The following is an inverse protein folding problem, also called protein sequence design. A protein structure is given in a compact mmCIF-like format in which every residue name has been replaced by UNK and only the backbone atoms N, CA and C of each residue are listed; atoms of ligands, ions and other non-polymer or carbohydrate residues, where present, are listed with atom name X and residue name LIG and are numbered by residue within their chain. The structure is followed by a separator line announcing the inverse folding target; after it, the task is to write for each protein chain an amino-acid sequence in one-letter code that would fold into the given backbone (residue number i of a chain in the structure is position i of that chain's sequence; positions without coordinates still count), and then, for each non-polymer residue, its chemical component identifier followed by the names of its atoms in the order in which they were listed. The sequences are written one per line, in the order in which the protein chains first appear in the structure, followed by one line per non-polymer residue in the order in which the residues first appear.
data_IF_937043245431
#
_entry.id   IF_937043245431
#
_cell.length_a   1.000
_cell.length_b   1.000
_cell.length_c   1.000
_cell.angle_alpha   90.00
_cell.angle_beta   90.00
_cell.angle_gamma   90.00
#
_symmetry.space_group_name_H-M   'P 1'
#
loop_
_entity.id
_entity.type
_entity.pdbx_description
1 polymer ?
#
# COMPACT_ATOMS: atom_id res chain seq x y z
N UNK A 1 -0.98 15.11 5.46
CA UNK A 1 -1.72 15.05 6.14
C UNK A 1 -0.72 15.21 7.61
N UNK A 2 -1.26 15.12 8.60
CA UNK A 2 -1.06 15.12 10.26
C UNK A 2 -0.97 14.05 10.87
N UNK A 3 -0.29 13.51 11.33
CA UNK A 3 0.03 12.30 11.47
C UNK A 3 0.39 12.39 13.15
N UNK A 4 0.54 13.44 13.88
CA UNK A 4 1.23 13.25 15.32
C UNK A 4 0.66 12.68 16.16
N UNK A 5 -0.86 12.46 16.15
CA UNK A 5 -2.03 11.87 17.03
C UNK A 5 -1.55 10.22 17.08
N UNK A 6 -0.61 9.67 15.64
CA UNK A 6 -0.31 8.29 15.32
C UNK A 6 1.04 8.14 15.49
N UNK A 7 1.40 7.69 16.88
CA UNK A 7 2.57 7.16 16.79
C UNK A 7 3.18 5.55 16.07
N UNK A 8 2.53 4.70 15.45
CA UNK A 8 2.45 4.29 14.58
C UNK A 8 2.56 4.29 12.95
N UNK A 9 2.88 5.82 12.57
CA UNK A 9 2.47 6.59 11.53
C UNK A 9 3.72 7.49 10.98
N UNK A 10 4.61 7.19 12.19
CA UNK A 10 5.76 8.89 12.42
C UNK A 10 7.08 7.47 12.29
N UNK A 11 8.38 8.35 11.71
CA UNK A 11 9.75 7.78 11.70
C UNK A 11 9.56 6.58 10.80
N UNK A 12 9.88 5.85 11.52
CA UNK A 12 10.04 4.16 10.27
C UNK A 12 8.46 3.41 10.10
N UNK A 13 7.63 3.97 10.41
CA UNK A 13 6.71 3.65 10.29
C UNK A 13 5.53 4.40 9.51
N UNK A 14 6.37 6.10 9.18
CA UNK A 14 6.06 6.95 8.23
C UNK A 14 5.41 6.58 6.58
N UNK A 15 4.01 6.65 6.44
CA UNK A 15 3.42 6.39 5.11
C UNK A 15 4.37 6.81 3.87
N UNK A 16 4.87 5.93 3.01
CA UNK A 16 5.14 6.18 1.54
C UNK A 16 4.23 6.89 0.76
N UNK A 17 4.23 8.45 0.42
CA UNK A 17 3.56 8.97 -0.26
C UNK A 17 3.54 8.89 -1.84
N UNK A 18 4.60 7.96 -2.37
CA UNK A 18 4.63 8.25 -3.81
C UNK A 18 5.05 6.54 -4.31
N UNK A 19 4.29 6.45 -5.54
CA UNK A 19 4.73 5.42 -6.51
C UNK A 19 6.35 5.31 -7.37
N UNK A 20 6.98 4.81 -6.51
CA UNK A 20 8.58 4.87 -7.24
C UNK A 20 9.20 3.53 -8.75
N UNK A 21 9.82 3.89 -9.46
CA UNK A 21 10.61 3.29 -10.12
C UNK A 21 12.02 3.20 -9.90
N UNK A 22 12.83 2.78 -9.20
CA UNK A 22 13.98 3.17 -9.07
C UNK A 22 14.73 2.47 -10.02
N UNK A 23 15.43 2.69 -10.98
CA UNK A 23 16.73 2.23 -11.43
C UNK A 23 18.21 1.30 -10.64
N UNK A 24 19.08 0.88 -11.17
CA UNK A 24 19.85 0.57 -10.19
C UNK A 24 21.08 1.33 -9.96
N UNK A 25 20.86 2.45 -10.42
CA UNK A 25 21.94 3.70 -10.30
C UNK A 25 21.40 4.55 -9.22
N UNK A 26 20.15 4.42 -8.89
CA UNK A 26 19.23 5.33 -8.52
C UNK A 26 19.34 4.33 -6.94
N UNK A 27 19.73 3.27 -6.72
CA UNK A 27 19.54 2.44 -5.37
C UNK A 27 21.48 1.94 -5.18
N UNK A 28 21.37 1.81 -3.39
CA UNK A 28 22.91 1.94 -3.19
C UNK A 28 22.91 0.61 -2.50
N UNK A 29 24.15 0.20 -3.46
CA UNK A 29 24.00 -1.71 -3.75
C UNK A 29 25.34 -1.66 -3.20
N UNK A 30 25.08 -2.98 -1.92
CA UNK A 30 26.39 -3.13 -1.42
C UNK A 30 26.88 -4.71 -1.05
N UNK A 31 28.09 -4.99 -1.97
CA UNK A 31 28.35 -6.46 -2.68
C UNK A 31 27.89 -6.24 -3.86
N UNK A 32 28.23 -7.58 -4.40
CA UNK A 32 27.96 -8.23 -5.78
C UNK A 32 26.33 -9.21 -5.86
N UNK A 33 25.62 -9.02 -6.56
CA UNK A 33 24.45 -9.20 -7.19
C UNK A 33 24.90 -10.72 -8.09
N UNK A 34 24.64 -12.08 -7.12
CA UNK A 34 24.84 -13.14 -8.09
C UNK A 34 23.77 -13.19 -9.35
N UNK A 35 24.67 -13.18 -10.32
CA UNK A 35 24.11 -13.44 -11.77
C UNK A 35 23.14 -14.16 -12.15
N UNK A 36 22.89 -15.42 -11.53
CA UNK A 36 22.06 -16.57 -11.65
C UNK A 36 20.96 -16.17 -10.69
N UNK A 37 20.41 -14.98 -9.75
CA UNK A 37 19.67 -14.67 -9.20
C UNK A 37 18.59 -13.83 -10.07
N UNK A 38 17.24 -14.64 -10.41
CA UNK A 38 16.65 -13.93 -11.08
C UNK A 38 15.15 -14.19 -10.03
N UNK A 39 14.18 -13.24 -10.63
CA UNK A 39 13.16 -13.21 -10.34
C UNK A 39 13.07 -11.67 -9.02
N UNK A 40 11.76 -11.75 -8.14
CA UNK A 40 11.52 -10.42 -7.12
C UNK A 40 11.62 -11.01 -5.89
N UNK A 41 11.92 -10.49 -5.20
CA UNK A 41 11.32 -10.30 -4.14
C UNK A 41 9.89 -8.73 -3.39
N UNK A 42 9.32 -9.70 -3.36
CA UNK A 42 7.85 -8.80 -2.82
C UNK A 42 7.34 -8.86 -1.52
N UNK A 43 7.21 -7.80 -0.49
CA UNK A 43 6.29 -7.67 0.71
C UNK A 43 4.98 -6.53 0.65
N UNK A 44 4.30 -7.26 0.87
CA UNK A 44 3.11 -6.11 0.70
C UNK A 44 3.27 -5.73 2.56
N UNK A 45 2.24 -4.32 2.81
CA UNK A 45 2.36 -3.75 3.49
C UNK A 45 0.96 -2.96 4.02
N UNK A 46 0.75 -2.48 5.36
CA UNK A 46 -0.23 -1.35 5.67
C UNK A 46 0.23 -0.29 5.85
N UNK A 47 0.26 0.94 4.37
CA UNK A 47 0.13 2.36 4.13
C UNK A 47 -0.68 3.01 4.12
N UNK A 48 -1.16 4.19 4.57
CA UNK A 48 -2.00 5.53 4.56
C UNK A 48 -2.19 6.16 3.32
N UNK A 49 -3.15 6.16 2.14
CA UNK A 49 -3.13 7.01 1.29
C UNK A 49 -3.57 8.57 1.85
N UNK A 50 -4.56 8.52 3.06
CA UNK A 50 -5.32 9.75 3.61
C UNK A 50 -5.68 9.73 4.63
N UNK A 51 -5.21 11.24 5.42
CA UNK A 51 -5.58 11.07 6.45
C UNK A 51 -6.68 10.27 7.20
N UNK A 52 -6.00 9.73 8.09
CA UNK A 52 -7.01 8.54 8.95
C UNK A 52 -7.95 9.14 10.11
N UNK A 53 -8.85 8.54 10.07
CA UNK A 53 -9.51 9.25 11.23
C UNK A 53 -9.68 8.08 12.75
N UNK A 54 -9.35 7.21 12.84
CA UNK A 54 -8.80 6.38 13.87
C UNK A 54 -7.48 5.28 13.04
N UNK A 55 -6.21 4.70 13.94
CA UNK A 55 -5.15 3.77 13.00
C UNK A 55 -4.89 2.28 14.01
N UNK A 56 -5.55 1.35 13.46
CA UNK A 56 -4.85 0.12 14.58
C UNK A 56 -3.80 -0.94 13.87
N UNK A 57 -2.25 -0.38 14.24
CA UNK A 57 -1.51 -0.97 13.69
C UNK A 57 -1.00 -2.58 14.39
N UNK A 58 -1.19 -3.29 13.52
CA UNK A 58 -0.77 -3.45 11.74
C UNK A 58 -1.52 -3.72 10.80
N UNK A 59 -3.05 -3.40 11.45
CA UNK A 59 -4.11 -3.84 10.34
C UNK A 59 -4.58 -2.94 9.54
N UNK A 60 -4.89 -1.49 10.12
CA UNK A 60 -5.40 -0.38 8.96
C UNK A 60 -4.54 0.15 7.92
N UNK A 61 -4.63 0.77 6.92
CA UNK A 61 -4.18 1.30 6.21
C UNK A 61 -4.33 0.27 4.68
N UNK A 62 -3.98 0.55 3.56
CA UNK A 62 -4.15 0.46 2.64
C UNK A 62 -3.21 -0.27 2.00
N UNK A 63 -3.39 -1.35 1.21
CA UNK A 63 -2.04 -2.26 0.65
C UNK A 63 -1.05 -1.26 -0.15
N UNK A 64 0.58 -1.64 0.03
CA UNK A 64 1.57 -0.75 -0.94
C UNK A 64 2.16 -2.26 -0.95
N UNK A 65 2.37 -2.61 -2.28
CA UNK A 65 3.28 -3.67 -2.80
C UNK A 65 4.43 -2.81 -3.27
N UNK A 66 6.11 -3.43 -2.21
CA UNK A 66 7.14 -3.09 -2.63
C UNK A 66 7.80 -4.30 -3.50
N UNK A 67 8.86 -4.11 -4.33
CA UNK A 67 9.14 -5.16 -5.36
C UNK A 67 10.70 -4.59 -5.42
N UNK A 68 11.49 -5.96 -5.09
CA UNK A 68 12.77 -5.60 -5.76
C UNK A 68 12.94 -6.81 -6.50
N UNK A 69 13.64 -6.39 -8.10
CA UNK A 69 13.50 -7.50 -9.01
C UNK A 69 15.18 -7.47 -9.25
N UNK A 70 15.52 -8.89 -10.03
CA UNK A 70 16.95 -9.24 -9.77
C UNK A 70 16.66 -9.68 -11.20
N UNK A 71 17.77 -9.29 -12.07
CA UNK A 71 17.90 -10.26 -13.31
C UNK A 71 19.57 -9.77 -14.01
N UNK A 72 20.42 -10.80 -14.55
CA UNK A 72 21.69 -10.50 -14.89
C UNK A 72 22.58 -9.67 -13.54
N UNK A 73 22.74 -10.25 -12.52
CA UNK A 73 23.81 -9.35 -11.31
C UNK A 73 23.01 -7.63 -11.88
N UNK A 74 21.75 -7.48 -12.26
CA UNK A 74 21.39 -6.57 -12.23
C UNK A 74 19.85 -6.09 -10.99
N UNK A 75 19.88 -4.94 -10.33
CA UNK A 75 18.50 -4.70 -9.77
C UNK A 75 17.79 -3.61 -9.58
N UNK A 76 16.50 -3.78 -9.93
CA UNK A 76 15.45 -2.36 -9.41
C UNK A 76 14.40 -2.12 -8.74
N UNK A 77 13.54 -1.22 -7.77
CA UNK A 77 12.47 -1.83 -7.09
C UNK A 77 11.16 -0.78 -7.62
N UNK A 78 10.62 -1.23 -7.57
CA UNK A 78 9.37 -0.52 -7.43
C UNK A 78 8.27 -0.63 -6.67
N UNK A 79 7.58 0.39 -6.23
CA UNK A 79 5.96 -0.04 -5.68
C UNK A 79 5.12 0.88 -5.71
N UNK A 80 4.28 -0.04 -5.90
CA UNK A 80 2.44 0.33 -6.24
C UNK A 80 1.39 -0.18 -5.04
N UNK A 81 0.53 0.93 -5.01
CA UNK A 81 -0.56 0.95 -4.16
C UNK A 81 -1.65 -0.47 -5.26
N UNK A 82 -1.89 -1.36 -3.77
CA UNK A 82 -3.23 -2.11 -4.44
C UNK A 82 -4.48 -1.89 -4.68
N UNK A 83 -4.72 -1.53 -5.85
CA UNK A 83 -6.17 -0.23 -6.38
C UNK A 83 -7.41 -1.62 -6.06
N UNK A 84 -7.69 -1.20 -4.47
CA UNK A 84 -8.81 -1.95 -3.76
C UNK A 84 -9.96 -1.17 -4.17
N UNK A 85 -11.34 -1.35 -4.38
CA UNK A 85 -12.63 -0.54 -4.29
C UNK A 85 -12.84 0.73 -3.43
N UNK A 86 -11.77 0.66 -2.07
CA UNK A 86 -12.42 1.42 -0.99
C UNK A 86 -11.36 2.03 -1.63
N UNK A 87 -9.70 1.98 -1.92
CA UNK A 87 -8.64 2.73 -1.98
C UNK A 87 -9.54 4.01 -3.82
N UNK A 88 -10.02 3.50 -4.64
CA UNK A 88 -10.59 3.89 -5.74
C UNK A 88 -11.32 5.23 -5.48
N UNK A 89 -12.62 4.41 -4.71
CA UNK A 89 -13.21 5.23 -3.75
C UNK A 89 -12.86 6.64 -2.79
N UNK A 90 -11.86 6.11 -2.21
CA UNK A 90 -11.12 7.63 -0.86
C UNK A 90 -10.46 8.49 -2.46
N UNK A 91 -10.32 8.07 -2.99
CA UNK A 91 -9.15 8.77 -4.32
C UNK A 91 -9.94 9.76 -4.96
N UNK A 92 -11.35 9.18 -4.82
CA UNK A 92 -12.43 9.85 -5.71
C UNK A 92 -13.33 11.02 -5.04
N UNK A 93 -12.44 10.71 -4.09
CA UNK A 93 -13.44 12.08 -2.88
C UNK A 93 -12.27 12.77 -2.53
N UNK A 94 -10.95 12.29 -2.46
CA UNK A 94 -9.87 12.82 -2.07
C UNK A 94 -9.66 13.10 -0.53
N UNK A 95 -10.18 12.04 0.05
CA UNK A 95 -10.57 11.87 1.54
C UNK A 95 -10.67 10.60 2.13
N UNK A 96 -10.56 10.86 3.41
CA UNK A 96 -10.48 9.25 4.13
C UNK A 96 -12.41 9.24 4.34
N UNK A 97 -12.60 8.14 3.87
CA UNK A 97 -14.28 7.84 4.03
C UNK A 97 -14.61 6.63 5.05
N UNK A 98 -13.92 5.67 4.96
CA UNK A 98 -13.90 4.22 4.96
C UNK A 98 -13.45 4.01 6.61
N UNK A 99 -13.90 3.72 7.86
CA UNK A 99 -13.19 3.49 9.57
C UNK A 99 -11.96 2.61 9.19
N UNK A 100 -11.71 2.44 10.24
CA UNK A 100 -10.69 1.13 10.53
C UNK A 100 -11.39 -0.06 11.06
N UNK A 101 -10.05 -1.24 11.63
CA UNK A 101 -10.81 -2.62 12.09
C UNK A 101 -11.73 -1.61 13.60
N UNK A 102 -11.29 -0.98 13.89
CA UNK A 102 -11.28 -0.92 15.45
C UNK A 102 -12.31 0.04 15.47
N UNK A 103 -12.97 1.24 14.21
CA UNK A 103 -13.64 2.23 14.56
C UNK A 103 -14.73 1.89 13.11
N UNK A 104 -15.50 1.30 12.92
CA UNK A 104 -16.13 1.78 11.28
C UNK A 104 -16.64 2.84 11.44
N UNK A 105 -17.06 3.16 10.29
CA UNK A 105 -17.48 4.71 9.87
C UNK A 105 -19.25 4.34 8.75
N UNK A 106 -20.39 5.01 9.49
CA UNK A 106 -20.74 4.85 7.88
C UNK A 106 -20.76 5.43 6.71
N UNK A 107 -21.09 4.89 5.72
CA UNK A 107 -21.01 5.22 4.04
C UNK A 107 -21.72 6.54 4.15
N UNK A 108 -21.24 7.36 3.76
CA UNK A 108 -22.41 8.50 3.22
C UNK A 108 -22.94 8.37 1.89
N UNK A 109 -24.34 8.38 2.06
CA UNK A 109 -25.08 8.45 0.91
C UNK A 109 -24.56 8.59 -0.47
N UNK A 110 -24.27 10.20 -0.05
CA UNK A 110 -23.95 11.01 -1.24
C UNK A 110 -22.61 10.11 -2.48
N UNK A 111 -21.72 8.87 -1.18
CA UNK A 111 -20.68 8.56 -1.78
C UNK A 111 -21.30 7.00 -2.39
N UNK A 112 -22.11 6.66 -1.93
CA UNK A 112 -23.00 5.58 -2.67
C UNK A 112 -23.78 5.93 -4.08
N UNK A 113 -24.56 6.78 -3.63
CA UNK A 113 -25.29 7.86 -4.93
C UNK A 113 -24.27 8.14 -6.60
N UNK A 114 -22.74 8.38 -5.98
CA UNK A 114 -22.08 8.45 -6.70
C UNK A 114 -20.90 7.30 -7.41
N UNK A 115 -21.56 5.93 -7.20
CA UNK A 115 -20.95 4.92 -7.23
C UNK A 115 -19.81 4.27 -6.92
N UNK A 116 -19.44 4.40 -5.40
CA UNK A 116 -18.64 4.47 -4.44
C UNK A 116 -18.40 3.20 -3.80
N UNK A 117 -17.83 2.23 -2.70
CA UNK A 117 -17.75 0.99 -2.41
C UNK A 117 -18.69 1.23 -1.43
N UNK A 118 -19.98 0.77 -1.06
CA UNK A 118 -21.13 0.70 -0.46
C UNK A 118 -20.79 -0.05 1.06
N UNK A 119 -19.63 -1.17 0.86
CA UNK A 119 -19.25 -1.96 2.14
C UNK A 119 -18.74 -0.80 2.84
N UNK A 120 -19.01 -0.87 4.55
CA UNK A 120 -17.97 0.02 5.58
C UNK A 120 -16.74 -0.62 5.86
N UNK A 121 -16.94 -2.17 5.87
CA UNK A 121 -15.83 -2.92 6.01
C UNK A 121 -14.94 -2.74 5.09
N UNK A 122 -13.91 -2.06 5.57
CA UNK A 122 -12.32 -1.69 4.13
C UNK A 122 -11.83 -2.85 4.28
N UNK A 123 -11.50 -3.05 2.74
CA UNK A 123 -10.78 -4.07 2.36
C UNK A 123 -9.36 -3.49 1.96
N UNK A 124 -8.34 -3.57 2.67
CA UNK A 124 -7.18 -3.28 3.38
C UNK A 124 -6.43 -3.97 2.13
N UNK A 125 -6.48 -5.16 1.53
CA UNK A 125 -5.54 -5.82 0.88
C UNK A 125 -3.94 -5.73 1.08
N UNK A 126 -3.48 -5.65 2.34
CA UNK A 126 -1.95 -5.53 3.16
C UNK A 126 -1.43 -6.81 3.68
N UNK A 127 -1.58 -7.20 3.57
CA UNK A 127 -1.16 -8.32 4.72
C UNK A 127 0.08 -9.61 3.58
N UNK A 128 -0.60 -9.84 2.76
CA UNK A 128 0.29 -10.53 1.88
C UNK A 128 0.08 -10.79 0.68
N UNK A 129 1.58 -10.54 -0.10
CA UNK A 129 1.21 -10.96 -1.65
C UNK A 129 1.69 -12.38 -2.58
N UNK A 130 1.08 -12.78 -3.00
CA UNK A 130 1.74 -14.53 -3.83
C UNK A 130 1.44 -13.92 -4.69
N UNK A 131 2.19 -15.33 -6.19
CA UNK A 131 2.30 -15.09 -7.75
C UNK A 131 1.23 -16.43 -8.16
N UNK A 132 0.11 -16.65 -8.55
CA UNK A 132 -0.28 -17.56 -8.50
C UNK A 132 -1.34 -17.51 -9.77
N UNK A 133 -1.22 -18.40 -10.99
CA UNK A 133 -1.49 -18.19 -12.01
C UNK A 133 -1.07 -17.27 -12.91
N UNK A 134 -0.15 -17.10 -13.09
CA UNK A 134 0.58 -15.85 -13.80
C UNK A 134 -0.06 -14.56 -13.53
N UNK A 135 -0.55 -14.54 -11.97
CA UNK A 135 -1.31 -12.96 -11.78
C UNK A 135 -0.21 -12.92 -10.36
N UNK A 136 -0.38 -11.64 -9.90
CA UNK A 136 0.02 -10.98 -8.86
C UNK A 136 -1.00 -10.91 -8.39
N UNK A 137 -1.56 -11.48 -6.57
CA UNK A 137 -2.80 -11.35 -5.40
C UNK A 137 -2.28 -10.41 -4.47
N UNK A 138 -2.82 -9.75 -3.89
CA UNK A 138 -2.73 -8.97 -2.83
C UNK A 138 -4.11 -9.21 -1.75
#
# INVERSE_FOLDING_TARGET
MDLSAFPYLQGNYAPVDEERDLAEEELRVEGEIPKNLVGAFMRDGANVAFQPNHYVYPLDGDGMVHAVYFKDGHVCYKNRWVETSHLKTERKFGRTIYGSVGKLLEVPQEVIDAGGEPNPVRNTANTNVIYHGGKLLA
#
